data_IF_426626988059
#
_entry.id   IF_426626988059
#
_cell.length_a   1.000
_cell.length_b   1.000
_cell.length_c   1.000
_cell.angle_alpha   90.00
_cell.angle_beta   90.00
_cell.angle_gamma   90.00
#
_symmetry.space_group_name_H-M   'P 1'
#
loop_
_entity.id
_entity.type
_entity.pdbx_description
1 polymer ?
#
# COMPACT_ATOMS: atom_id res chain seq x y z
N UNK A 1 27.96 2.55 -41.49
CA UNK A 1 27.50 3.99 -40.68
C UNK A 1 26.60 4.03 -41.07
N UNK A 2 25.37 3.44 -40.13
CA UNK A 2 24.06 4.04 -40.23
C UNK A 2 23.90 4.75 -39.68
N UNK A 3 23.55 6.20 -39.66
CA UNK A 3 22.73 7.12 -39.59
C UNK A 3 22.05 6.96 -38.50
N UNK A 4 22.21 7.29 -37.26
CA UNK A 4 21.27 6.46 -35.57
C UNK A 4 20.09 8.02 -36.74
N UNK A 5 19.48 7.94 -37.12
CA UNK A 5 17.65 8.82 -37.21
C UNK A 5 17.23 8.75 -36.06
N UNK A 6 17.39 10.21 -34.81
CA UNK A 6 16.82 10.43 -33.92
C UNK A 6 15.16 9.59 -33.73
N UNK A 7 15.08 8.93 -32.85
CA UNK A 7 13.77 8.17 -33.25
C UNK A 7 12.96 9.26 -32.79
N UNK A 8 11.66 9.40 -33.43
CA UNK A 8 10.70 10.53 -33.46
C UNK A 8 10.01 10.47 -32.51
N UNK A 9 9.56 11.10 -31.10
CA UNK A 9 8.53 10.86 -30.59
C UNK A 9 7.32 10.69 -30.57
N UNK A 10 6.83 9.32 -30.05
CA UNK A 10 5.48 8.71 -29.90
C UNK A 10 4.41 9.76 -30.17
N UNK A 11 3.29 9.75 -31.43
CA UNK A 11 2.13 10.22 -31.34
C UNK A 11 1.06 10.56 -29.67
N UNK A 12 0.42 11.45 -29.87
CA UNK A 12 -0.03 11.98 -28.91
C UNK A 12 -1.17 11.00 -28.81
N UNK A 13 -1.41 10.73 -27.45
CA UNK A 13 -1.89 9.52 -26.81
C UNK A 13 -3.47 10.05 -26.19
N UNK A 14 -4.56 9.43 -27.33
CA UNK A 14 -5.71 9.95 -26.74
C UNK A 14 -6.26 9.25 -25.40
N UNK A 15 -7.25 10.17 -24.79
CA UNK A 15 -7.68 9.82 -23.73
C UNK A 15 -8.72 8.39 -23.74
N UNK A 16 -8.87 7.97 -24.65
CA UNK A 16 -9.37 6.14 -24.62
C UNK A 16 -8.09 5.59 -24.74
N UNK A 17 -6.99 5.18 -25.65
CA UNK A 17 -5.76 5.10 -25.56
C UNK A 17 -5.63 4.76 -23.85
N UNK A 18 -4.96 5.65 -23.20
CA UNK A 18 -4.82 6.02 -21.85
C UNK A 18 -5.74 5.01 -21.07
N UNK A 19 -7.19 5.21 -20.66
CA UNK A 19 -8.35 4.49 -20.24
C UNK A 19 -8.06 3.26 -20.29
N UNK A 20 -7.93 2.25 -21.69
CA UNK A 20 -7.34 1.02 -21.69
C UNK A 20 -6.12 0.54 -21.28
N UNK A 21 -5.10 1.27 -21.23
CA UNK A 21 -4.03 0.76 -20.32
C UNK A 21 -4.14 1.37 -18.92
N UNK A 22 -4.54 1.96 -18.36
CA UNK A 22 -4.66 2.13 -16.90
C UNK A 22 -6.06 1.04 -16.66
N UNK A 23 -6.42 1.30 -17.46
CA UNK A 23 -7.53 -0.23 -16.98
C UNK A 23 -6.61 -1.78 -16.86
N UNK A 24 -6.18 -1.61 -17.84
CA UNK A 24 -5.38 -3.15 -18.04
C UNK A 24 -4.35 -3.48 -16.87
N UNK A 25 -3.68 -2.00 -16.75
CA UNK A 25 -2.83 -1.92 -15.65
C UNK A 25 -2.84 -2.62 -14.32
N UNK A 26 -4.35 -1.61 -14.23
CA UNK A 26 -4.94 -2.22 -12.71
C UNK A 26 -4.94 -4.08 -12.52
N UNK A 27 -5.24 -4.86 -13.41
CA UNK A 27 -5.59 -6.13 -13.35
C UNK A 27 -4.12 -7.02 -13.50
N UNK A 28 -3.40 -6.29 -14.03
CA UNK A 28 -1.59 -6.76 -13.86
C UNK A 28 -0.53 -6.40 -12.86
N UNK A 29 -0.88 -5.44 -12.14
CA UNK A 29 0.12 -4.82 -11.45
C UNK A 29 -0.13 -5.46 -9.84
N UNK A 30 0.98 -6.70 -9.73
CA UNK A 30 0.89 -7.40 -8.57
C UNK A 30 2.57 -7.09 -8.35
N UNK A 31 2.94 -7.51 -6.85
CA UNK A 31 3.68 -7.55 -6.87
C UNK A 31 4.58 -6.26 -5.76
N UNK A 32 3.50 -5.43 -5.10
CA UNK A 32 4.09 -4.34 -4.44
C UNK A 32 4.05 -3.85 -4.75
N UNK A 33 4.49 -1.80 -4.28
CA UNK A 33 4.81 -0.81 -4.90
C UNK A 33 6.15 -1.17 -6.19
N UNK A 34 6.87 -1.84 -5.71
CA UNK A 34 7.87 -1.80 -6.22
C UNK A 34 8.06 -2.80 -7.91
N UNK A 35 7.03 -3.64 -7.50
CA UNK A 35 6.85 -4.52 -8.50
C UNK A 35 5.81 -3.83 -9.78
N UNK A 36 4.78 -3.01 -9.20
CA UNK A 36 3.60 -1.83 -9.90
C UNK A 36 4.88 -1.06 -10.24
N UNK A 37 5.32 -0.23 -9.86
CA UNK A 37 6.56 0.82 -10.59
C UNK A 37 7.62 0.27 -11.40
N UNK A 38 7.91 -0.87 -11.28
CA UNK A 38 8.79 -1.62 -12.62
C UNK A 38 8.02 -1.49 -13.88
N UNK A 39 7.07 -2.17 -13.50
CA UNK A 39 5.81 -2.65 -14.81
C UNK A 39 5.42 -1.17 -15.47
N UNK A 40 5.06 0.15 -14.45
CA UNK A 40 5.13 1.36 -15.23
C UNK A 40 6.02 1.72 -16.17
N UNK A 41 7.66 1.63 -15.37
CA UNK A 41 8.43 2.01 -16.05
C UNK A 41 9.38 1.85 -16.97
N UNK A 42 9.00 0.18 -17.12
CA UNK A 42 9.16 -0.32 -18.39
C UNK A 42 7.95 -0.57 -19.81
N UNK A 43 6.65 -0.27 -18.96
CA UNK A 43 5.55 -0.03 -20.24
C UNK A 43 5.46 1.83 -20.67
N UNK A 44 6.18 2.51 -19.46
CA UNK A 44 5.56 4.04 -20.15
C UNK A 44 6.88 4.89 -20.38
N UNK A 45 8.47 4.49 -20.16
CA UNK A 45 9.62 5.06 -20.07
C UNK A 45 9.75 3.73 -21.40
N UNK A 46 10.26 2.66 -21.41
CA UNK A 46 10.83 2.11 -22.62
C UNK A 46 10.26 1.78 -23.26
N UNK A 47 9.21 1.41 -23.34
CA UNK A 47 8.17 0.59 -24.33
C UNK A 47 7.51 1.51 -25.49
N UNK A 48 6.27 2.18 -24.26
CA UNK A 48 5.39 3.57 -25.22
C UNK A 48 6.27 4.67 -25.45
N UNK A 49 7.05 4.91 -24.56
CA UNK A 49 7.96 6.41 -24.33
C UNK A 49 6.98 7.41 -24.08
N UNK A 50 5.76 7.09 -23.78
CA UNK A 50 4.96 8.25 -23.10
C UNK A 50 5.47 9.41 -21.85
N UNK A 51 6.40 8.86 -20.98
CA UNK A 51 7.47 9.99 -20.64
C UNK A 51 8.86 9.55 -20.38
N UNK A 52 9.22 10.51 -20.69
CA UNK A 52 11.16 10.05 -20.14
C UNK A 52 11.27 9.41 -19.03
N UNK A 53 12.67 9.25 -18.83
CA UNK A 53 12.97 8.50 -17.41
C UNK A 53 13.65 9.16 -17.08
N UNK A 54 13.96 10.64 -16.80
CA UNK A 54 14.29 11.56 -15.75
C UNK A 54 13.01 12.28 -15.20
N UNK A 55 12.02 11.69 -16.12
CA UNK A 55 10.87 12.89 -15.83
C UNK A 55 9.72 11.80 -14.86
N UNK A 56 9.97 10.25 -15.05
CA UNK A 56 9.50 9.26 -14.24
C UNK A 56 10.07 9.30 -12.71
N UNK A 57 11.57 9.55 -13.09
CA UNK A 57 12.38 8.96 -11.72
C UNK A 57 12.22 10.86 -10.78
N UNK A 58 11.65 11.57 -11.76
CA UNK A 58 11.23 12.85 -10.69
C UNK A 58 9.93 12.66 -10.41
N UNK A 59 8.50 12.58 -11.04
CA UNK A 59 7.58 12.12 -10.84
C UNK A 59 7.15 10.92 -8.89
N UNK A 60 8.06 9.70 -9.51
CA UNK A 60 8.65 8.96 -8.39
C UNK A 60 8.94 9.58 -7.34
N UNK A 61 10.11 10.24 -7.00
CA UNK A 61 10.66 10.76 -6.10
C UNK A 61 9.99 11.42 -5.29
N UNK A 62 9.30 12.30 -6.07
CA UNK A 62 7.77 13.40 -5.33
C UNK A 62 6.73 12.55 -4.63
N UNK A 63 6.33 10.96 -5.23
CA UNK A 63 5.13 10.21 -4.71
C UNK A 63 5.99 9.54 -3.47
N UNK A 64 6.61 9.55 -3.72
CA UNK A 64 7.95 8.49 -2.58
C UNK A 64 8.01 9.37 -1.18
N UNK A 65 7.48 10.48 -1.09
CA UNK A 65 8.02 11.50 -0.42
C UNK A 65 6.28 11.99 0.35
N UNK A 66 5.45 11.89 0.01
CA UNK A 66 4.02 11.83 0.24
C UNK A 66 3.53 10.62 0.84
N UNK A 67 2.57 11.04 2.01
CA UNK A 67 1.89 10.10 2.23
C UNK A 67 0.70 9.15 1.62
N UNK A 68 0.45 7.53 1.49
CA UNK A 68 -0.15 7.09 0.64
C UNK A 68 0.18 6.22 -0.12
N UNK A 69 -0.85 5.34 -1.00
CA UNK A 69 0.47 4.37 -2.02
C UNK A 69 0.95 4.94 -3.18
N UNK A 70 2.54 4.93 -3.06
CA UNK A 70 3.29 5.39 -4.26
C UNK A 70 2.81 5.17 -5.37
N UNK A 71 2.60 3.96 -6.04
CA UNK A 71 2.28 3.31 -7.03
C UNK A 71 0.95 3.99 -7.76
N UNK A 72 -0.51 4.13 -7.00
CA UNK A 72 -1.59 4.32 -7.30
C UNK A 72 -1.00 5.95 -7.52
N UNK A 73 -0.13 6.99 -6.45
CA UNK A 73 0.40 8.29 -6.83
C UNK A 73 1.07 8.69 -8.25
N UNK A 74 2.11 7.74 -8.51
CA UNK A 74 2.67 7.76 -9.97
C UNK A 74 1.55 7.44 -10.42
N UNK A 75 0.87 6.46 -10.98
CA UNK A 75 -0.22 6.72 -11.81
C UNK A 75 -0.94 7.61 -12.01
N UNK A 76 -1.52 8.33 -11.08
CA UNK A 76 -2.44 9.62 -10.75
C UNK A 76 -1.90 11.21 -11.60
N UNK A 77 -0.40 11.14 -11.20
CA UNK A 77 0.47 11.97 -11.62
C UNK A 77 1.21 11.56 -12.86
N UNK A 78 1.35 10.33 -13.65
CA UNK A 78 1.67 10.97 -15.12
C UNK A 78 0.37 10.54 -15.50
N UNK A 79 -0.89 10.36 -15.18
CA UNK A 79 -1.85 10.61 -15.98
C UNK A 79 -2.52 11.81 -15.49
N UNK A 80 -2.54 12.41 -15.05
CA UNK A 80 -2.37 14.15 -14.71
C UNK A 80 -1.68 14.89 -15.95
N UNK A 81 -0.41 14.69 -16.03
CA UNK A 81 0.26 15.16 -16.84
C UNK A 81 0.00 15.11 -18.81
N UNK A 82 -0.53 14.05 -18.95
CA UNK A 82 -0.67 13.53 -19.74
C UNK A 82 -2.45 14.52 -20.33
N UNK A 83 -3.38 14.19 -19.28
CA UNK A 83 -4.81 14.06 -19.70
C UNK A 83 -5.27 15.33 -18.43
N UNK A 84 -4.36 15.93 -17.97
CA UNK A 84 -5.12 17.03 -16.70
C UNK A 84 -5.80 16.26 -15.49
N UNK A 85 -6.79 17.27 -14.70
CA UNK A 85 -7.01 16.51 -13.90
C UNK A 85 -8.06 14.83 -14.15
N UNK A 86 -8.50 15.19 -15.29
CA UNK A 86 -9.49 14.02 -15.54
C UNK A 86 -8.51 12.61 -15.94
N UNK A 87 -7.48 12.55 -16.57
CA UNK A 87 -6.29 11.81 -16.87
C UNK A 87 -5.88 11.08 -15.24
N UNK A 88 -5.73 12.01 -14.34
CA UNK A 88 -4.96 11.40 -13.06
C UNK A 88 -5.84 10.93 -12.32
N UNK A 89 -7.90 11.51 -12.36
CA UNK A 89 -8.36 10.70 -11.86
C UNK A 89 -8.36 9.22 -12.33
N UNK A 90 -9.12 9.46 -13.51
CA UNK A 90 -9.14 7.92 -14.42
C UNK A 90 -7.86 6.79 -14.00
N UNK A 91 -6.62 7.71 -14.48
CA UNK A 91 -5.28 6.52 -14.42
C UNK A 91 -5.04 6.14 -12.28
N UNK A 92 -5.35 7.13 -11.88
CA UNK A 92 -5.27 6.77 -10.25
C UNK A 92 -6.48 5.73 -9.70
N UNK A 93 -8.04 6.21 -10.16
CA UNK A 93 -9.01 5.10 -9.81
C UNK A 93 -9.09 4.09 -10.55
N UNK A 94 -8.28 3.75 -11.75
CA UNK A 94 -8.43 2.54 -12.46
C UNK A 94 -7.47 2.18 -11.81
N UNK A 95 -6.49 2.31 -11.53
CA UNK A 95 -5.48 1.55 -11.00
C UNK A 95 -5.37 0.23 -9.73
N UNK A 96 -6.64 0.67 -9.03
CA UNK A 96 -7.03 0.05 -7.69
C UNK A 96 -8.76 -0.49 -7.66
N UNK A 97 -8.96 0.07 -8.76
CA UNK A 97 -10.87 -0.32 -9.12
C UNK A 97 -11.01 -1.72 -9.01
N UNK A 98 -10.00 -2.18 -10.44
CA UNK A 98 -10.24 -4.12 -9.87
C UNK A 98 -9.80 -4.69 -8.65
N UNK A 99 -8.99 -4.28 -8.19
CA UNK A 99 -8.84 -4.65 -6.84
C UNK A 99 -9.62 -4.54 -5.80
N UNK A 100 -10.84 -3.35 -6.00
CA UNK A 100 -11.76 -3.22 -4.90
C UNK A 100 -12.52 -4.36 -5.24
N UNK A 101 -12.94 -4.47 -6.37
CA UNK A 101 -14.23 -5.18 -6.81
C UNK A 101 -13.95 -6.66 -6.30
N UNK A 102 -12.69 -7.06 -7.02
CA UNK A 102 -11.92 -8.38 -6.63
C UNK A 102 -11.84 -8.80 -5.31
N UNK A 103 -11.72 -7.66 -4.31
CA UNK A 103 -11.02 -7.88 -2.83
C UNK A 103 -12.76 -8.21 -2.24
N UNK A 104 -13.88 -7.24 -2.85
CA UNK A 104 -15.14 -7.48 -1.78
C UNK A 104 -15.79 -9.02 -2.52
N UNK A 105 -15.91 -9.69 -3.96
CA UNK A 105 -15.66 -10.48 -4.14
C UNK A 105 -15.38 -11.57 -3.06
N UNK A 106 -14.05 -11.95 -3.08
CA UNK A 106 -13.34 -12.67 -2.26
C UNK A 106 -13.62 -12.43 -0.29
N UNK A 107 -13.80 -11.32 0.17
CA UNK A 107 -14.52 -10.93 1.26
C UNK A 107 -16.01 -11.40 1.63
N UNK A 108 -16.43 -11.52 0.58
CA UNK A 108 -17.60 -12.36 0.77
C UNK A 108 -17.77 -13.69 0.48
N UNK A 109 -16.73 -14.26 -0.13
CA UNK A 109 -16.55 -15.45 -0.17
C UNK A 109 -16.40 -16.23 0.83
N UNK A 110 -14.82 -15.26 1.83
CA UNK A 110 -14.61 -15.25 2.51
C UNK A 110 -15.54 -15.52 3.56
N UNK A 111 -16.57 -14.71 4.33
CA UNK A 111 -17.57 -14.53 5.16
C UNK A 111 -18.59 -15.29 5.13
N UNK A 112 -18.92 -16.16 4.04
CA UNK A 112 -20.49 -16.44 3.59
C UNK A 112 -19.78 -18.11 3.63
N UNK A 113 -18.85 -18.51 3.27
CA UNK A 113 -17.76 -19.90 3.25
C UNK A 113 -16.52 -20.54 3.16
N UNK A 114 -15.95 -19.88 5.00
CA UNK A 114 -15.01 -19.63 5.19
C UNK A 114 -15.03 -20.99 6.41
N UNK A 115 -16.03 -20.88 6.67
CA UNK A 115 -15.78 -22.60 7.41
C UNK A 115 -16.13 -23.62 6.23
N UNK A 116 -16.07 -23.90 5.11
CA UNK A 116 -16.00 -25.03 4.30
C UNK A 116 -14.65 -25.33 4.59
N UNK A 117 -14.69 -26.82 4.77
CA UNK A 117 -13.28 -27.77 5.00
C UNK A 117 -12.14 -26.85 3.92
N UNK A 118 -12.56 -27.56 2.32
CA UNK A 118 -11.67 -26.75 1.53
C UNK A 118 -10.70 -25.12 1.86
N UNK A 119 -11.93 -24.08 2.06
CA UNK A 119 -11.46 -23.02 1.97
C UNK A 119 -10.91 -23.01 3.17
N UNK A 120 -11.26 -23.13 4.60
CA UNK A 120 -9.91 -23.13 6.15
C UNK A 120 -8.80 -24.04 5.59
N UNK A 121 -8.95 -25.02 4.82
CA UNK A 121 -7.47 -25.42 4.82
C UNK A 121 -6.29 -25.22 3.52
N UNK A 122 -7.43 -24.63 2.75
CA UNK A 122 -5.96 -23.54 1.84
C UNK A 122 -6.03 -22.15 3.30
N UNK A 123 -6.63 -21.31 3.71
CA UNK A 123 -6.43 -20.43 4.53
C UNK A 123 -5.13 -20.55 5.50
N UNK A 124 -5.55 -22.06 6.52
CA UNK A 124 -4.41 -22.69 7.06
C UNK A 124 -3.01 -22.64 6.66
N UNK A 125 -2.97 -23.16 5.21
CA UNK A 125 -1.26 -23.11 4.66
C UNK A 125 -1.19 -21.20 4.27
N UNK A 126 -2.05 -20.66 4.32
CA UNK A 126 -1.62 -19.51 3.62
C UNK A 126 -1.33 -18.14 4.73
N UNK A 127 -1.96 -18.85 6.09
CA UNK A 127 -1.63 -17.77 7.21
C UNK A 127 0.12 -18.55 7.47
N UNK A 128 0.60 -18.90 7.91
CA UNK A 128 2.25 -18.87 7.80
C UNK A 128 2.67 -18.37 6.81
N UNK A 129 2.59 -18.40 5.19
CA UNK A 129 3.04 -18.19 4.41
C UNK A 129 2.94 -16.48 4.52
N UNK A 130 2.15 -15.53 5.07
CA UNK A 130 1.79 -14.42 4.74
C UNK A 130 2.76 -13.86 6.08
N UNK A 131 2.80 -14.23 7.10
CA UNK A 131 3.91 -14.39 8.38
C UNK A 131 4.90 -13.75 7.87
N UNK A 132 5.61 -14.62 7.42
CA UNK A 132 6.70 -15.00 6.47
C UNK A 132 7.15 -14.09 5.43
N UNK A 133 5.65 -13.67 4.57
CA UNK A 133 5.86 -12.11 3.53
C UNK A 133 5.99 -10.96 4.42
N UNK A 134 5.83 -10.56 5.65
CA UNK A 134 5.72 -9.41 6.30
C UNK A 134 7.16 -9.58 6.84
N UNK A 135 7.70 -10.96 7.80
CA UNK A 135 9.05 -10.82 7.48
C UNK A 135 9.80 -10.36 6.44
N UNK A 136 9.81 -11.18 5.31
CA UNK A 136 10.47 -10.59 4.06
C UNK A 136 10.12 -9.70 3.62
N UNK A 137 8.93 -8.60 4.10
CA UNK A 137 8.97 -7.11 3.92
C UNK A 137 9.98 -6.06 5.16
N UNK A 138 9.70 -6.64 6.13
CA UNK A 138 10.60 -6.52 7.24
C UNK A 138 12.16 -6.14 7.24
N UNK A 139 12.95 -7.23 6.69
CA UNK A 139 13.54 -7.60 6.20
C UNK A 139 14.29 -6.79 4.70
N UNK A 140 13.27 -6.61 3.78
CA UNK A 140 13.30 -5.58 2.45
C UNK A 140 14.05 -4.28 2.52
N UNK A 141 12.92 -3.84 3.38
CA UNK A 141 12.98 -2.50 3.66
C UNK A 141 14.11 -2.50 5.05
N UNK A 142 14.66 -2.50 5.47
CA UNK A 142 15.08 -2.69 6.61
C UNK A 142 16.71 -2.58 6.10
N UNK A 143 17.26 -3.54 5.00
CA UNK A 143 18.75 -3.83 4.35
C UNK A 143 18.51 -2.17 3.77
N UNK A 144 17.65 -1.82 3.15
CA UNK A 144 17.50 -0.58 2.45
C UNK A 144 17.25 0.33 3.33
N UNK A 145 16.94 0.58 4.04
CA UNK A 145 16.77 1.88 5.04
C UNK A 145 17.83 1.65 6.36
N UNK A 146 18.29 0.80 6.93
CA UNK A 146 18.62 0.85 7.76
C UNK A 146 20.21 0.60 7.94
N UNK A 147 21.15 1.98 7.36
CA UNK A 147 22.58 2.02 7.07
C UNK A 147 23.22 2.35 8.16
N UNK A 148 22.89 2.47 8.91
CA UNK A 148 23.79 2.71 10.25
C UNK A 148 23.42 2.72 11.48
N UNK A 149 24.39 2.30 12.75
CA UNK A 149 23.93 2.24 13.77
C UNK A 149 22.97 3.13 14.53
N UNK A 150 22.53 4.56 14.02
CA UNK A 150 21.70 5.71 14.56
C UNK A 150 20.48 5.11 13.62
N UNK A 151 20.10 4.53 12.65
CA UNK A 151 18.90 4.00 12.11
C UNK A 151 18.12 2.64 12.49
N UNK A 152 19.22 1.34 13.26
CA UNK A 152 19.27 0.42 13.73
C UNK A 152 18.44 0.80 15.26
N UNK A 153 19.19 1.95 16.27
CA UNK A 153 18.14 2.61 17.27
C UNK A 153 16.98 2.69 17.29
N UNK A 154 16.24 3.28 16.10
CA UNK A 154 15.15 4.28 15.62
C UNK A 154 14.75 2.73 15.91
N UNK A 155 15.33 1.69 14.54
CA UNK A 155 14.33 0.73 14.43
C UNK A 155 13.90 0.06 15.54
N UNK A 156 14.93 -0.03 16.50
CA UNK A 156 14.87 -0.96 17.62
C UNK A 156 14.14 -0.50 19.14
N UNK A 157 13.85 0.90 18.87
CA UNK A 157 13.14 1.75 19.55
C UNK A 157 11.86 1.64 19.49
N UNK A 158 11.37 2.08 18.02
CA UNK A 158 9.97 1.95 17.86
C UNK A 158 9.77 0.29 18.02
N UNK A 159 10.28 -0.60 18.05
CA UNK A 159 9.87 -1.89 18.26
C UNK A 159 9.58 -2.42 19.25
N UNK A 160 10.46 -2.10 20.28
CA UNK A 160 10.16 -1.91 21.99
C UNK A 160 9.05 -1.13 22.07
N UNK A 161 9.10 0.67 21.72
CA UNK A 161 8.02 1.30 22.19
C UNK A 161 6.75 0.57 21.94
N UNK A 162 6.10 -0.12 20.77
CA UNK A 162 5.06 -0.93 20.69
C UNK A 162 4.90 -2.55 21.41
N UNK A 163 6.16 -2.90 21.23
CA UNK A 163 5.98 -4.40 21.29
C UNK A 163 6.14 -4.41 23.51
N UNK A 164 6.70 -3.27 24.29
CA UNK A 164 6.54 -3.26 25.78
C UNK A 164 5.89 -2.58 26.50
N UNK A 165 5.55 -1.50 25.65
CA UNK A 165 4.86 -0.39 25.74
C UNK A 165 2.98 -0.03 25.31
N UNK A 166 3.17 -0.49 24.36
CA UNK A 166 1.73 -0.75 23.45
C UNK A 166 1.46 1.11 22.69
N UNK A 167 2.94 1.58 22.58
CA UNK A 167 2.71 2.91 22.16
C UNK A 167 1.71 3.05 21.23
N UNK A 168 0.76 4.07 21.00
CA UNK A 168 0.19 4.34 19.49
C UNK A 168 1.03 4.21 18.55
N UNK A 169 0.81 3.95 17.07
CA UNK A 169 1.35 4.09 16.05
C UNK A 169 1.82 5.61 15.74
N UNK A 170 0.99 6.36 15.56
CA UNK A 170 1.35 7.82 15.47
C UNK A 170 2.12 8.37 15.88
N UNK A 171 2.79 8.13 17.46
CA UNK A 171 3.00 8.93 18.04
C UNK A 171 4.58 8.47 17.75
N UNK A 172 4.73 7.05 16.94
CA UNK A 172 6.09 6.55 17.37
C UNK A 172 6.89 7.16 15.76
N UNK A 173 5.67 7.76 14.70
CA UNK A 173 6.04 8.36 13.59
C UNK A 173 6.15 9.95 13.46
N UNK A 174 5.73 10.22 14.62
CA UNK A 174 6.18 11.76 14.93
C UNK A 174 6.92 11.86 15.58
N UNK A 175 7.41 11.43 16.77
CA UNK A 175 9.42 10.84 17.46
C UNK A 175 10.02 10.75 16.00
N UNK A 176 9.87 9.89 15.65
CA UNK A 176 10.92 9.35 14.55
C UNK A 176 10.53 10.57 13.45
N UNK A 177 10.09 11.45 12.71
CA UNK A 177 10.41 12.20 12.32
C UNK A 177 10.79 13.45 12.48
N UNK A 178 10.43 13.86 14.18
CA UNK A 178 11.44 14.62 14.89
C UNK A 178 12.84 14.17 15.01
N UNK A 179 13.10 13.15 14.84
CA UNK A 179 14.40 12.37 15.63
C UNK A 179 15.44 12.59 14.37
N UNK A 180 14.06 12.32 13.01
CA UNK A 180 15.13 12.04 11.70
C UNK A 180 15.57 13.94 11.18
N UNK A 181 14.49 15.04 11.31
CA UNK A 181 15.17 16.25 11.29
C UNK A 181 16.13 17.13 12.31
N UNK A 182 15.55 16.50 13.17
CA UNK A 182 16.84 16.86 14.17
C UNK A 182 18.53 16.60 14.04
N UNK A 183 18.19 14.89 13.75
CA UNK A 183 19.46 13.80 13.13
C UNK A 183 19.65 14.68 12.15
N UNK A 184 18.72 14.82 11.30
CA UNK A 184 19.62 16.01 10.17
C UNK A 184 20.26 17.21 9.69
N UNK A 185 20.04 17.70 10.70
CA UNK A 185 21.23 18.91 11.40
C UNK A 185 21.96 18.66 11.96
N UNK A 186 21.99 17.89 12.69
CA UNK A 186 23.06 17.45 13.69
C UNK A 186 24.46 16.45 13.20
N UNK A 187 23.94 15.60 12.42
CA UNK A 187 24.63 14.81 11.97
C UNK A 187 24.04 13.92 10.40
N UNK A 188 24.28 15.05 9.42
CA UNK A 188 23.28 15.16 8.60
C UNK A 188 23.81 13.61 7.25
N UNK A 189 24.91 13.49 7.68
CA UNK A 189 25.49 11.98 6.87
C UNK A 189 25.25 10.86 7.24
N UNK A 190 24.82 10.55 8.48
CA UNK A 190 23.29 9.40 9.62
C UNK A 190 22.08 9.78 9.00
N UNK A 191 21.43 10.89 8.20
CA UNK A 191 20.11 10.69 7.92
C UNK A 191 20.30 10.86 6.59
N UNK A 192 21.40 11.24 5.65
CA UNK A 192 21.17 11.52 4.07
C UNK A 192 20.86 10.04 3.23
N UNK A 193 19.53 10.01 2.71
CA UNK A 193 19.06 9.10 1.83
C UNK A 193 19.66 8.78 1.07
N UNK A 194 20.81 7.64 1.11
CA UNK A 194 21.44 7.19 0.03
C UNK A 194 21.05 7.59 -1.11
N UNK A 195 21.56 8.14 -2.17
CA UNK A 195 21.05 8.82 -3.36
C UNK A 195 19.95 8.01 -3.70
N UNK A 196 18.78 9.03 -4.26
CA UNK A 196 17.58 8.88 -5.46
C UNK A 196 17.78 8.17 -6.41
N UNK A 197 17.57 7.41 -7.40
CA UNK A 197 17.77 6.69 -8.09
C UNK A 197 18.32 7.52 -9.69
N UNK A 198 19.55 8.32 -9.07
CA UNK A 198 20.39 8.88 -10.48
C UNK A 198 21.44 7.90 -10.76
N UNK A 199 20.84 7.02 -10.98
CA UNK A 199 21.95 6.54 -12.08
C UNK A 199 21.33 7.52 -13.46
N UNK A 200 22.74 7.80 -14.39
CA UNK A 200 22.76 8.39 -15.20
C UNK A 200 21.48 8.06 -16.15
N UNK A 201 20.46 8.69 -16.25
CA UNK A 201 19.22 7.71 -17.14
C UNK A 201 19.69 7.25 -18.52
N UNK A 202 19.32 6.00 -18.73
CA UNK A 202 19.22 4.99 -19.87
C UNK A 202 17.97 6.40 -20.71
N UNK A 203 19.04 6.41 -21.79
CA UNK A 203 18.36 7.50 -23.16
C UNK A 203 17.55 5.94 -23.96
N UNK A 204 16.13 6.20 -23.51
CA UNK A 204 15.51 5.19 -24.35
C UNK A 204 15.27 5.86 -25.64
N UNK A 205 14.82 7.17 -25.94
CA UNK A 205 14.92 8.11 -27.36
C UNK A 205 13.80 8.98 -27.10
N UNK A 206 13.17 9.42 -27.85
CA UNK A 206 12.51 10.70 -27.79
C UNK A 206 10.87 10.50 -27.03
N UNK A 207 10.74 11.05 -25.97
CA UNK A 207 9.21 10.63 -25.42
C UNK A 207 7.94 11.51 -25.83
N UNK A 208 6.64 11.48 -25.67
CA UNK A 208 5.91 12.48 -25.63
C UNK A 208 5.89 13.25 -24.65
N UNK A 209 6.19 12.94 -23.36
CA UNK A 209 6.69 14.16 -22.10
C UNK A 209 8.13 13.59 -22.14
N UNK A 210 9.04 14.34 -22.26
CA UNK A 210 9.95 14.63 -22.27
C UNK A 210 10.96 15.39 -21.70
N UNK A 211 12.04 15.67 -21.63
CA UNK A 211 12.84 16.44 -20.55
C UNK A 211 13.08 18.17 -21.26
N UNK A 212 13.19 17.90 -22.58
CA UNK A 212 12.86 19.22 -23.37
C UNK A 212 11.59 19.90 -23.21
N UNK A 213 10.47 18.85 -23.26
CA UNK A 213 9.20 19.11 -23.56
C UNK A 213 8.95 20.23 -21.98
N UNK A 214 8.37 21.57 -22.66
CA UNK A 214 7.83 22.40 -21.84
C UNK A 214 7.05 21.95 -21.11
N UNK A 215 6.82 22.32 -19.54
CA UNK A 215 5.78 22.01 -18.41
C UNK A 215 4.34 22.69 -19.56
N UNK A 216 3.24 21.34 -19.34
CA UNK A 216 2.00 21.93 -19.86
C UNK A 216 1.25 23.18 -19.28
N UNK A 217 0.65 24.05 -19.67
CA UNK A 217 0.51 25.07 -18.76
C UNK A 217 -0.86 24.73 -17.44
N UNK A 218 -1.39 23.57 -17.76
CA UNK A 218 -2.45 22.89 -16.40
C UNK A 218 -1.09 22.10 -15.34
N UNK A 219 -0.34 22.34 -15.44
CA UNK A 219 0.72 21.52 -14.47
C UNK A 219 1.95 23.07 -13.93
N UNK A 220 1.83 24.45 -14.62
CA UNK A 220 2.02 25.50 -13.99
C UNK A 220 1.15 25.63 -12.63
N UNK A 221 1.97 26.14 -11.56
CA UNK A 221 1.94 26.48 -10.12
C UNK A 221 0.94 27.87 -10.24
N UNK A 222 -0.77 27.71 -9.93
CA UNK A 222 -1.07 29.36 -9.65
C UNK A 222 -2.04 29.51 -7.88
N UNK A 223 -2.01 30.19 -7.64
CA UNK A 223 -2.91 30.34 -6.34
C UNK A 223 -4.45 29.83 -6.47
N UNK A 224 -4.66 30.24 -7.56
CA UNK A 224 -6.25 30.09 -7.59
C UNK A 224 -6.69 29.04 -7.81
N UNK A 225 -5.99 28.05 -8.64
CA UNK A 225 -6.05 26.78 -8.77
C UNK A 225 -5.58 26.01 -7.73
N UNK A 226 -4.47 26.02 -7.21
CA UNK A 226 -4.02 25.56 -5.61
C UNK A 226 -5.63 25.61 -4.57
N UNK A 227 -5.96 26.53 -4.25
CA UNK A 227 -7.32 27.37 -3.65
C UNK A 227 -8.19 26.64 -3.81
N UNK A 228 -8.98 26.58 -5.21
CA UNK A 228 -9.80 25.80 -5.76
C UNK A 228 -9.59 24.15 -5.69
N UNK A 229 -8.71 23.86 -5.78
CA UNK A 229 -8.32 22.18 -5.71
C UNK A 229 -8.50 21.74 -3.98
N UNK A 230 -8.44 22.95 -3.22
CA UNK A 230 -7.67 22.27 -1.82
C UNK A 230 -9.51 22.63 -1.27
N UNK A 231 -10.15 23.44 -1.89
CA UNK A 231 -11.78 23.65 -1.28
C UNK A 231 -12.88 22.30 -1.84
N UNK A 232 -12.22 22.18 -3.29
CA UNK A 232 -13.01 20.88 -3.37
C UNK A 232 -12.68 19.36 -2.94
N UNK A 233 -11.83 19.14 -2.41
CA UNK A 233 -10.94 18.20 -1.74
C UNK A 233 -11.46 18.16 -0.40
N UNK A 234 -11.55 19.22 0.56
CA UNK A 234 -12.21 19.60 1.72
C UNK A 234 -13.93 19.33 1.30
N UNK A 235 -14.38 19.80 0.62
CA UNK A 235 -15.74 19.87 0.52
C UNK A 235 -16.27 18.41 0.14
N UNK A 236 -15.31 17.42 -1.12
CA UNK A 236 -15.14 15.43 -1.13
C UNK A 236 -15.55 15.38 0.33
N UNK A 237 -13.79 15.66 1.21
CA UNK A 237 -13.97 14.51 2.20
C UNK A 237 -14.73 15.00 3.19
N UNK A 238 -15.36 15.96 3.65
CA UNK A 238 -16.22 16.84 4.80
C UNK A 238 -17.85 16.42 4.40
N UNK A 239 -17.72 16.55 2.83
CA UNK A 239 -19.79 16.25 2.56
C UNK A 239 -19.81 14.79 3.06
N UNK A 240 -19.12 13.95 2.28
CA UNK A 240 -19.17 12.77 2.90
C UNK A 240 -19.08 12.10 4.08
N UNK A 241 -17.88 12.84 4.75
CA UNK A 241 -18.39 12.82 6.32
C UNK A 241 -19.55 13.18 7.25
N UNK A 242 -19.38 14.08 6.55
CA UNK A 242 -21.05 15.04 7.15
C UNK A 242 -22.64 13.85 6.67
N UNK A 243 -22.63 13.40 5.82
CA UNK A 243 -23.41 12.94 5.49
C UNK A 243 -23.44 11.17 6.46
N UNK A 244 -22.08 10.82 6.60
CA UNK A 244 -22.17 9.53 7.31
C UNK A 244 -22.58 10.24 8.84
N UNK A 245 -21.88 11.22 9.06
CA UNK A 245 -21.86 11.63 10.85
C UNK A 245 -23.48 11.86 11.05
N UNK A 246 -24.70 12.60 9.95
CA UNK A 246 -25.60 13.01 9.90
C UNK A 246 -26.95 12.07 9.75
N UNK A 247 -26.30 10.93 9.07
CA UNK A 247 -27.24 9.83 8.92
C UNK A 247 -27.40 8.87 9.63
N UNK A 248 -25.98 8.37 10.89
CA UNK A 248 -25.76 7.69 11.28
C UNK A 248 -25.34 7.74 12.99
N UNK A 249 -24.25 9.03 12.79
CA UNK A 249 -23.81 9.69 14.46
C UNK A 249 -22.63 9.52 13.99
N UNK A 250 -22.01 9.84 15.01
CA UNK A 250 -20.49 9.55 15.62
C UNK A 250 -19.67 7.67 15.72
N UNK A 251 -20.82 7.49 16.55
CA UNK A 251 -20.57 6.00 17.23
C UNK A 251 -20.65 5.06 16.25
N UNK A 252 -21.20 5.71 14.95
CA UNK A 252 -21.17 4.21 13.96
C UNK A 252 -20.26 4.03 13.23
N UNK A 253 -20.10 2.50 13.38
CA UNK A 253 -19.00 1.98 12.46
C UNK A 253 -18.49 3.03 11.26
N UNK A 254 -19.21 3.04 10.07
CA UNK A 254 -18.81 3.67 8.78
C UNK A 254 -18.52 5.26 9.53
N UNK A 255 -19.24 5.82 9.93
CA UNK A 255 -18.38 7.30 10.37
C UNK A 255 -17.12 7.00 11.13
N UNK A 256 -16.90 6.24 11.99
CA UNK A 256 -15.38 6.12 12.94
C UNK A 256 -14.05 5.19 11.42
N UNK A 257 -14.82 4.19 10.79
CA UNK A 257 -14.10 4.11 9.29
C UNK A 257 -13.53 5.20 8.57
N UNK A 258 -14.62 5.84 8.35
CA UNK A 258 -14.18 6.94 7.43
C UNK A 258 -12.91 7.93 8.13
N UNK A 259 -13.47 8.25 9.26
CA UNK A 259 -12.56 8.94 10.53
C UNK A 259 -11.08 8.34 10.62
N UNK A 260 -10.98 7.22 10.78
CA UNK A 260 -9.84 6.25 10.93
C UNK A 260 -9.08 6.02 9.60
N UNK A 261 -9.63 5.61 8.79
CA UNK A 261 -8.72 5.51 7.18
C UNK A 261 -8.41 6.78 6.43
N UNK A 262 -9.00 7.86 6.89
CA UNK A 262 -8.41 9.29 6.78
C UNK A 262 -6.97 9.53 7.75
N UNK A 263 -7.09 9.21 8.78
CA UNK A 263 -5.92 9.68 9.64
C UNK A 263 -4.92 8.23 9.14
N UNK A 264 -5.46 6.83 8.70
CA UNK A 264 -4.49 6.08 8.28
C UNK A 264 -3.38 6.17 7.02
N UNK A 265 -4.22 6.74 5.94
CA UNK A 265 -3.71 7.54 4.98
C UNK A 265 -3.25 8.49 4.89
N UNK A 266 -3.03 8.63 5.94
CA UNK A 266 -2.14 11.07 6.04
C UNK A 266 -1.32 10.26 7.17
N UNK A 267 -0.74 8.61 7.88
CA UNK A 267 -0.02 8.12 7.98
C UNK A 267 1.39 7.38 7.43
N UNK A 268 0.86 6.78 6.26
CA UNK A 268 1.03 5.72 5.38
C UNK A 268 2.68 6.78 4.29
N UNK A 269 3.52 6.72 5.51
CA UNK A 269 4.61 6.78 4.40
C UNK A 269 5.84 6.01 4.34
N UNK A 270 6.77 5.42 3.57
CA UNK A 270 7.35 4.25 3.18
C UNK A 270 6.68 2.98 2.61
N UNK A 271 5.35 3.48 1.84
CA UNK A 271 4.19 2.14 1.49
C UNK A 271 3.53 1.49 2.28
N UNK A 272 2.93 1.06 2.06
CA UNK A 272 1.56 0.07 2.46
C UNK A 272 2.05 -0.89 3.84
N UNK A 273 2.86 -1.46 3.92
CA UNK A 273 3.36 -1.91 4.73
C UNK A 273 3.78 -1.10 5.71
N UNK A 274 4.03 0.16 5.61
CA UNK A 274 4.23 0.74 7.39
C UNK A 274 3.30 1.45 8.25
N UNK A 275 1.96 1.02 7.49
CA UNK A 275 0.24 1.50 7.88
C UNK A 275 0.09 0.08 8.37
N UNK A 276 0.21 -1.23 8.27
CA UNK A 276 -0.65 -2.02 8.61
C UNK A 276 -0.46 -2.13 10.05
N UNK A 277 0.57 -1.86 11.03
CA UNK A 277 0.55 -1.93 12.05
C UNK A 277 -0.70 -1.01 12.92
N UNK A 278 -0.62 0.19 12.29
CA UNK A 278 -1.56 1.43 12.92
C UNK A 278 -3.23 0.34 12.36
N UNK A 279 -3.54 -0.33 10.79
CA UNK A 279 -4.59 -0.09 10.87
C UNK A 279 -4.63 -1.80 11.55
N UNK A 280 -3.83 -2.69 12.07
CA UNK A 280 -4.21 -3.51 13.06
C UNK A 280 -4.09 -3.49 14.38
N UNK A 281 -4.09 -2.13 15.18
CA UNK A 281 -3.94 -1.56 16.31
C UNK A 281 -5.32 -0.90 16.20
N UNK A 282 -6.36 0.12 15.29
CA UNK A 282 -7.30 0.45 15.36
C UNK A 282 -8.65 -0.66 14.94
N UNK A 283 -7.79 -1.85 13.78
CA UNK A 283 -9.56 -2.15 13.05
C UNK A 283 -9.04 -3.84 14.33
N UNK A 284 -8.32 -4.29 14.55
CA UNK A 284 -8.52 -5.55 15.58
C UNK A 284 -8.51 -4.68 17.28
N UNK A 285 -7.84 -4.11 17.63
CA UNK A 285 -7.49 -4.22 19.22
C UNK A 285 -8.65 -2.68 19.92
N UNK A 286 -8.77 -1.77 18.96
CA UNK A 286 -9.28 -0.77 19.25
C UNK A 286 -11.10 -0.77 18.69
N UNK A 287 -11.48 -0.82 17.69
CA UNK A 287 -12.41 -1.13 17.07
C UNK A 287 -12.98 -2.22 16.92
N UNK A 288 -12.03 -3.77 17.15
CA UNK A 288 -13.02 -4.59 17.03
C UNK A 288 -13.69 -5.27 15.86
N UNK A 289 -13.19 -4.57 14.46
CA UNK A 289 -13.81 -4.86 13.45
C UNK A 289 -13.88 -6.05 12.98
N UNK A 290 -12.60 -6.69 13.00
CA UNK A 290 -11.81 -8.07 12.87
C UNK A 290 -11.43 -8.56 13.96
N UNK A 291 -10.93 -9.92 13.80
CA UNK A 291 -9.92 -10.61 14.70
C UNK A 291 -8.85 -10.52 14.22
N UNK A 292 -7.74 -10.70 14.68
CA UNK A 292 -6.54 -10.98 14.78
C UNK A 292 -6.41 -11.98 13.62
N UNK A 293 -6.42 -13.23 13.47
CA UNK A 293 -6.72 -13.76 12.20
C UNK A 293 -7.75 -13.74 11.05
N UNK A 294 -9.04 -12.59 11.33
CA UNK A 294 -8.68 -12.46 9.90
C UNK A 294 -8.07 -11.61 8.94
N UNK A 295 -7.43 -10.17 9.96
CA UNK A 295 -6.56 -9.82 9.85
C UNK A 295 -5.37 -9.92 9.20
N UNK A 296 -4.75 -11.51 9.15
CA UNK A 296 -3.96 -12.20 8.66
C UNK A 296 -4.48 -12.78 7.49
N UNK A 297 -5.82 -13.40 7.49
CA UNK A 297 -6.20 -13.82 6.37
C UNK A 297 -6.35 -12.81 5.29
N UNK A 298 -6.91 -11.72 5.61
CA UNK A 298 -7.22 -9.79 4.47
C UNK A 298 -5.95 -9.78 4.52
N UNK A 299 -4.88 -10.18 4.68
CA UNK A 299 -3.03 -9.71 4.22
C UNK A 299 -3.34 -10.61 2.95
N UNK A 300 -3.54 -11.90 3.20
CA UNK A 300 -3.45 -12.65 2.51
C UNK A 300 -4.17 -12.75 1.07
N UNK A 301 -4.98 -12.20 0.77
CA UNK A 301 -6.18 -11.70 0.11
C UNK A 301 -5.45 -10.65 -0.57
N UNK A 302 -5.00 -9.95 0.09
CA UNK A 302 -4.45 -8.44 -0.63
C UNK A 302 -3.64 -8.98 -1.48
N UNK A 303 -2.64 -9.47 -0.64
CA UNK A 303 -1.32 -10.12 -1.49
C UNK A 303 -1.67 -10.84 -2.56
N UNK A 304 -2.70 -11.69 -3.17
CA UNK A 304 -3.09 -12.69 -3.99
C UNK A 304 -3.44 -11.64 -5.17
N UNK A 305 -4.34 -10.51 -4.90
CA UNK A 305 -4.96 -9.91 -5.58
C UNK A 305 -3.72 -8.69 -6.61
N UNK A 306 -4.61 -8.46 -7.76
CA UNK A 306 -3.68 -7.03 -8.35
C UNK A 306 -4.13 -5.95 -7.62
N UNK A 307 -3.09 -4.47 -7.87
CA UNK A 307 -3.14 -3.62 -7.65
C UNK A 307 -2.62 -3.20 -5.75
N UNK A 308 -2.59 -2.06 -5.64
CA UNK A 308 -1.92 -1.69 -4.22
C UNK A 308 -2.73 -2.55 -2.95
N UNK A 309 -1.16 -2.67 -2.20
CA UNK A 309 -1.31 -3.80 -1.23
C UNK A 309 -1.95 -3.19 -0.30
N UNK A 310 -2.25 -1.66 0.19
CA UNK A 310 -3.18 -0.93 0.89
C UNK A 310 -4.37 -1.58 0.53
N UNK A 311 -5.00 -1.60 -0.30
CA UNK A 311 -6.38 -2.29 -0.97
C UNK A 311 -6.76 -3.58 0.29
N UNK A 312 -5.98 -4.07 1.06
CA UNK A 312 -6.39 -4.84 2.50
C UNK A 312 -7.05 -4.15 3.44
N UNK A 313 -7.30 -2.40 3.30
CA UNK A 313 -8.45 -2.00 3.81
C UNK A 313 -9.78 -2.41 3.30
N UNK A 314 -9.94 -2.72 2.02
CA UNK A 314 -11.19 -2.91 1.50
C UNK A 314 -12.06 -4.19 2.35
N UNK A 315 -11.08 -5.43 2.42
CA UNK A 315 -11.56 -6.64 3.39
C UNK A 315 -11.56 -6.43 4.72
N UNK A 316 -10.85 -5.08 5.50
CA UNK A 316 -11.10 -4.44 7.04
C UNK A 316 -12.61 -4.21 6.85
N UNK A 317 -12.99 -3.31 6.11
CA UNK A 317 -14.15 -2.79 5.94
C UNK A 317 -15.47 -3.55 5.31
N UNK A 318 -15.19 -4.20 4.45
CA UNK A 318 -16.31 -5.56 4.50
C UNK A 318 -16.56 -6.62 5.92
N UNK A 319 -15.40 -6.70 5.80
CA UNK A 319 -15.83 -7.58 7.25
C UNK A 319 -16.12 -6.92 8.46
N UNK A 320 -15.84 -5.87 9.02
CA UNK A 320 -16.48 -4.71 9.76
C UNK A 320 -17.94 -4.59 9.61
N UNK A 321 -17.98 -4.12 8.42
CA UNK A 321 -19.59 -3.88 7.79
C UNK A 321 -20.06 -5.04 8.34
N UNK A 322 -19.95 -6.21 7.74
CA UNK A 322 -20.72 -7.98 7.78
C UNK A 322 -21.01 -8.10 9.22
N UNK A 323 -19.47 -7.78 9.85
CA UNK A 323 -19.84 -8.57 11.38
C UNK A 323 -20.44 -7.96 12.26
N UNK A 324 -20.65 -6.34 12.20
CA UNK A 324 -21.24 -5.82 12.60
C UNK A 324 -22.64 -5.48 12.39
N UNK A 325 -23.08 -5.93 11.32
CA UNK A 325 -24.54 -6.02 10.52
C UNK A 325 -25.33 -4.64 10.17
N UNK A 326 -24.27 -3.62 9.67
CA UNK A 326 -24.62 -2.37 9.64
C UNK A 326 -26.05 -1.86 9.29
N UNK A 327 -26.31 -2.64 8.37
CA UNK A 327 -28.33 -2.53 7.53
C UNK A 327 -29.25 -3.98 7.97
N UNK A 328 -28.63 -4.27 9.21
CA UNK A 328 -29.36 -5.66 9.25
C UNK A 328 -28.73 -7.11 8.74
N UNK A 329 -29.53 -8.38 9.64
CA UNK A 329 -28.96 -9.76 8.81
C UNK A 329 -29.49 -9.68 7.80
N UNK A 330 -30.30 -9.20 7.07
CA UNK A 330 -30.54 -9.50 5.52
C UNK A 330 -29.80 -8.87 4.72
N UNK A 331 -28.84 -8.14 5.11
CA UNK A 331 -28.22 -7.22 3.90
C UNK A 331 -26.34 -7.68 4.35
N UNK A 332 -26.32 -8.47 4.79
CA UNK A 332 -24.47 -8.76 5.03
C UNK A 332 -24.03 -8.44 3.57
N UNK A 333 -24.33 -8.66 2.58
CA UNK A 333 -23.28 -8.23 1.25
C UNK A 333 -23.26 -7.02 1.33
N UNK A 334 -24.60 -6.13 1.34
CA UNK A 334 -24.45 -4.84 1.27
C UNK A 334 -24.00 -3.85 2.42
N UNK A 335 -23.64 -4.37 3.55
CA UNK A 335 -23.45 -3.85 5.16
C UNK A 335 -21.67 -3.81 4.72
N UNK A 336 -21.04 -4.82 4.22
CA UNK A 336 -19.98 -4.97 4.09
C UNK A 336 -19.46 -4.62 2.68
N UNK A 337 -20.02 -4.64 1.56
CA UNK A 337 -19.73 -3.88 0.25
C UNK A 337 -19.68 -1.84 0.33
N UNK A 338 -20.93 -1.94 1.33
CA UNK A 338 -20.92 -0.10 1.69
C UNK A 338 -19.63 0.47 2.82
N UNK A 339 -19.03 -0.45 3.48
CA UNK A 339 -18.19 -0.36 4.31
C UNK A 339 -16.93 -0.49 3.80
N UNK A 340 -16.46 -1.05 2.50
CA UNK A 340 -15.24 -1.58 1.90
C UNK A 340 -15.32 -0.18 1.07
N UNK A 341 -16.32 0.30 0.36
CA UNK A 341 -16.46 1.35 -0.62
C UNK A 341 -16.52 2.61 0.28
N UNK A 342 -16.34 3.14 1.65
CA UNK A 342 -16.05 3.94 2.70
C UNK A 342 -14.72 3.94 2.88
N UNK A 343 -14.22 2.88 3.70
CA UNK A 343 -12.72 2.56 3.98
C UNK A 343 -11.93 2.85 2.78
N UNK A 344 -12.26 2.79 1.62
CA UNK A 344 -11.75 2.35 0.58
C UNK A 344 -11.66 4.49 -0.09
N UNK A 345 -12.73 4.77 -0.28
CA UNK A 345 -12.69 6.66 -0.33
C UNK A 345 -11.58 7.29 0.24
N UNK A 346 -11.98 6.92 1.95
CA UNK A 346 -11.07 7.79 2.55
C UNK A 346 -9.47 7.34 2.91
N UNK A 347 -9.08 6.17 2.25
CA UNK A 347 -7.74 6.03 2.22
C UNK A 347 -7.22 6.36 1.08
N UNK A 348 -7.77 6.48 -0.32
CA UNK A 348 -7.65 6.81 -1.46
C UNK A 348 -7.53 8.50 -1.94
N UNK A 349 -8.30 9.17 -1.12
CA UNK A 349 -8.71 10.25 -1.50
C UNK A 349 -7.95 11.43 -1.05
N UNK A 350 -6.89 11.18 0.21
CA UNK A 350 -5.83 12.23 0.07
C UNK A 350 -4.97 12.14 -0.89
N UNK A 351 -4.36 11.09 -1.71
CA UNK A 351 -3.54 10.53 -2.82
C UNK A 351 -3.68 11.35 -3.62
N UNK A 352 -5.29 11.27 -4.26
CA UNK A 352 -5.46 12.85 -5.45
C UNK A 352 -5.24 13.88 -5.14
N UNK A 353 -5.41 14.21 -4.17
CA UNK A 353 -5.22 15.24 -2.88
C UNK A 353 -3.76 16.05 -3.20
N UNK A 354 -2.99 15.10 -2.55
CA UNK A 354 -1.08 15.68 -2.55
C UNK A 354 -0.77 15.60 -4.02
N UNK A 355 -1.32 14.51 -5.37
CA UNK A 355 -1.20 14.73 -6.28
C UNK A 355 -1.47 16.46 -7.22
N UNK A 356 -2.36 16.53 -7.04
CA UNK A 356 -3.61 17.81 -7.18
C UNK A 356 -3.08 19.01 -6.70
N UNK A 357 -2.56 19.00 -6.04
CA UNK A 357 -1.73 20.19 -4.83
C UNK A 357 -0.63 20.22 -5.04
N UNK A 358 0.01 19.35 -4.75
CA UNK A 358 1.50 19.32 -4.79
C UNK A 358 1.87 19.13 -5.99
N UNK A 359 1.77 18.49 -7.39
CA UNK A 359 2.44 18.54 -8.38
C UNK A 359 2.61 19.85 -9.29
N UNK A 360 1.99 20.36 -9.33
CA UNK A 360 1.85 21.71 -9.58
C UNK A 360 3.60 22.42 -9.13
N UNK A 361 3.22 22.38 -7.87
CA UNK A 361 4.96 23.09 -7.36
C UNK A 361 5.57 22.43 -7.41
N UNK A 362 5.88 20.70 -7.54
CA UNK A 362 7.10 20.10 -7.89
C UNK A 362 7.60 20.38 -9.29
N UNK A 363 6.50 20.72 -10.01
CA UNK A 363 7.02 20.78 -11.82
C UNK A 363 7.87 22.34 -11.36
N UNK A 364 7.14 23.26 -10.88
CA UNK A 364 7.75 24.75 -10.71
C UNK A 364 9.13 24.74 -10.20
N UNK A 365 9.15 24.20 -9.02
CA UNK A 365 10.15 24.11 -7.98
C UNK A 365 12.04 23.29 -8.66
N UNK A 366 11.84 22.27 -9.42
CA UNK A 366 12.96 21.73 -10.29
C UNK A 366 13.73 21.05 -9.26
N UNK A 367 13.26 20.08 -8.41
CA UNK A 367 13.80 19.21 -7.32
C UNK A 367 14.38 19.16 -6.11
N UNK A 368 14.49 20.43 -5.34
CA UNK A 368 14.87 20.44 -4.41
C UNK A 368 13.99 19.96 -2.99
N UNK A 369 13.87 19.05 -2.79
CA UNK A 369 13.28 18.47 -1.66
C UNK A 369 14.19 18.23 -0.31
N UNK A 370 13.61 18.93 0.13
CA UNK A 370 14.44 19.29 1.35
C UNK A 370 13.99 17.97 2.71
N UNK A 371 13.06 17.76 2.57
CA UNK A 371 12.28 16.36 3.70
C UNK A 371 12.94 15.14 3.48
N UNK A 372 14.01 15.10 3.41
CA UNK A 372 14.63 13.68 3.18
C UNK A 372 15.33 12.81 4.52
N UNK A 373 15.81 13.82 5.39
CA UNK A 373 15.85 13.43 7.04
C UNK A 373 14.97 12.92 8.01
N UNK A 374 13.91 14.04 7.93
CA UNK A 374 12.61 13.18 8.36
C UNK A 374 12.05 11.75 8.01
N UNK A 375 11.48 11.77 6.64
CA UNK A 375 11.32 10.36 6.52
C UNK A 375 12.33 9.14 6.12
N UNK A 376 13.69 9.57 6.21
CA UNK A 376 14.40 8.64 6.41
C UNK A 376 14.66 8.17 7.94
N UNK A 377 14.08 9.03 8.93
CA UNK A 377 13.89 8.32 10.70
C UNK A 377 12.47 8.05 10.82
N UNK A 378 11.73 8.05 9.89
CA UNK A 378 10.05 7.76 9.98
C UNK A 378 10.40 6.12 9.49
N UNK A 379 10.88 6.18 8.13
CA UNK A 379 11.39 5.05 7.29
C UNK A 379 12.17 3.87 8.71
N UNK A 380 13.17 4.37 9.14
CA UNK A 380 13.47 3.18 10.07
C UNK A 380 13.00 2.98 11.69
N UNK A 381 12.26 3.48 12.08
CA UNK A 381 11.08 3.07 12.52
C UNK A 381 10.19 2.56 12.07
N UNK A 382 9.99 2.51 10.96
CA UNK A 382 8.77 1.40 10.36
C UNK A 382 9.17 0.38 10.30
N UNK A 383 10.57 0.13 9.65
CA UNK A 383 10.82 -1.42 10.07
C UNK A 383 10.65 -1.74 11.65
N UNK A 384 11.19 -1.46 12.69
CA UNK A 384 10.96 -2.06 13.87
C UNK A 384 9.58 -2.40 13.88
N UNK A 385 8.44 -1.00 13.23
CA UNK A 385 7.27 -1.34 13.85
C UNK A 385 6.45 -2.97 12.85
N UNK A 386 7.22 -3.21 11.68
CA UNK A 386 6.42 -4.02 10.77
C UNK A 386 6.93 -5.43 11.24
N UNK A 387 7.95 -4.77 11.32
CA UNK A 387 9.10 -6.61 12.28
C UNK A 387 7.89 -6.99 13.82
N UNK A 388 7.91 -5.58 14.70
CA UNK A 388 6.84 -6.43 15.62
C UNK A 388 5.23 -6.67 15.50
N UNK A 389 4.47 -6.22 13.84
CA UNK A 389 3.52 -6.82 12.96
C UNK A 389 3.86 -8.25 12.82
N UNK A 390 4.90 -8.96 12.48
CA UNK A 390 5.67 -10.25 11.99
C UNK A 390 5.36 -10.45 13.41
N UNK A 391 6.10 -10.64 14.60
CA UNK A 391 6.59 -11.09 15.27
C UNK A 391 4.69 -11.41 16.17
N UNK A 392 4.35 -10.40 16.03
CA UNK A 392 2.50 -10.82 16.68
C UNK A 392 1.64 -12.00 15.83
N UNK A 393 1.91 -11.92 13.73
CA UNK A 393 1.37 -13.19 13.47
C UNK A 393 1.92 -13.98 13.44
N UNK A 394 3.32 -14.02 13.75
CA UNK A 394 3.92 -15.65 14.07
C UNK A 394 3.19 -16.11 15.58
N UNK A 395 2.69 -15.50 16.63
CA UNK A 395 2.69 -15.76 17.84
C UNK A 395 1.21 -16.59 17.67
N UNK A 396 -0.10 -15.76 16.70
CA UNK A 396 -1.07 -16.06 16.60
C UNK A 396 -1.37 -17.08 15.24
N UNK A 397 -0.50 -17.63 14.73
CA UNK A 397 0.18 -18.37 13.62
C UNK A 397 0.46 -20.11 14.74
N UNK A 398 1.28 -20.06 15.46
CA UNK A 398 2.25 -20.75 16.06
C UNK A 398 1.75 -21.33 17.25
N UNK A 399 0.92 -20.02 17.88
CA UNK A 399 -0.15 -20.48 18.92
C UNK A 399 -1.50 -19.99 19.32
N UNK A 400 -2.16 -20.45 18.14
CA UNK A 400 -3.31 -19.92 17.90
C UNK A 400 -4.25 -19.84 19.25
N UNK A 401 -4.01 -20.97 20.22
CA UNK A 401 -4.50 -21.24 21.12
C UNK A 401 -3.77 -20.25 22.85
N UNK A 402 -3.00 -19.43 22.59
CA UNK A 402 -2.28 -18.97 23.53
C UNK A 402 -0.70 -19.87 23.24
N UNK A 403 0.14 -19.21 24.84
CA UNK A 403 1.33 -20.01 24.87
C UNK A 403 0.75 -21.71 25.79
N UNK A 404 -0.28 -21.31 26.28
CA UNK A 404 -0.64 -22.70 26.87
C UNK A 404 -1.05 -23.75 25.92
N UNK A 405 -1.39 -23.47 24.65
CA UNK A 405 -1.83 -24.08 24.01
C UNK A 405 -0.75 -25.15 22.89
N UNK A 406 -1.57 -26.18 21.97
CA UNK A 406 -0.07 -26.83 21.69
C UNK A 406 0.72 -26.05 19.96
N UNK A 407 1.82 -26.44 19.88
CA UNK A 407 2.78 -25.71 18.96
C UNK A 407 2.29 -26.00 17.60
N UNK A 408 1.74 -25.31 16.98
CA UNK A 408 1.32 -25.58 15.22
C UNK A 408 3.45 -26.22 14.77
N UNK A 409 3.11 -26.73 14.72
CA UNK A 409 4.85 -27.65 13.76
C UNK A 409 4.45 -27.28 12.15
N UNK A 410 3.31 -27.22 11.69
CA UNK A 410 3.45 -27.77 10.37
C UNK A 410 3.14 -26.18 9.85
N UNK A 411 2.82 -25.26 10.38
CA UNK A 411 2.76 -23.50 9.90
C UNK A 411 3.89 -23.15 10.33
N UNK A 412 5.09 -23.64 11.20
CA UNK A 412 6.15 -23.17 11.21
C UNK A 412 7.34 -24.05 10.45
N UNK A 413 6.77 -25.09 9.95
CA UNK A 413 7.78 -25.34 8.73
C UNK A 413 7.18 -25.24 7.60
N UNK A 414 5.90 -24.60 6.79
CA UNK A 414 5.25 -23.66 5.88
C UNK A 414 5.58 -22.23 5.67
N UNK A 415 5.62 -21.74 7.23
CA UNK A 415 6.06 -20.48 7.14
C UNK A 415 7.66 -20.28 7.15
N UNK A 416 9.14 -21.06 7.56
CA UNK A 416 10.19 -21.55 7.01
C UNK A 416 10.11 -21.50 6.06
N UNK A 417 9.57 -22.37 5.16
CA UNK A 417 9.76 -23.12 3.59
C UNK A 417 9.63 -21.68 2.87
N UNK A 418 8.22 -20.62 2.79
CA UNK A 418 7.82 -19.67 2.47
C UNK A 418 9.03 -18.42 2.58
N UNK A 419 9.70 -18.30 3.69
CA UNK A 419 10.36 -17.53 3.62
C UNK A 419 11.46 -17.78 3.12
N UNK A 420 12.53 -18.82 3.46
CA UNK A 420 13.13 -19.35 2.25
C UNK A 420 12.81 -19.63 0.75
N UNK A 421 12.09 -19.45 0.03
CA UNK A 421 11.54 -19.20 -1.01
C UNK A 421 11.65 -18.26 -1.40
N UNK A 422 11.02 -16.65 -0.94
CA UNK A 422 11.23 -15.72 -1.24
C UNK A 422 12.40 -14.87 -0.71
N UNK A 423 13.72 -15.38 -0.10
CA UNK A 423 14.85 -14.74 0.13
C UNK A 423 15.91 -15.34 -0.78
N UNK A 424 15.71 -16.45 -0.92
CA UNK A 424 16.69 -17.24 -1.48
C UNK A 424 16.68 -17.78 -2.60
N UNK A 425 15.84 -18.21 -2.89
CA UNK A 425 15.17 -17.98 -4.46
C UNK A 425 14.58 -17.07 -4.83
N UNK A 426 14.06 -15.80 -4.69
CA UNK A 426 13.39 -15.14 -4.97
C UNK A 426 12.31 -15.25 -5.98
N UNK A 427 11.42 -16.42 -5.54
CA UNK A 427 10.22 -16.64 -6.10
C UNK A 427 9.22 -15.57 -5.65
N UNK A 428 8.09 -15.33 -6.42
CA UNK A 428 7.32 -13.92 -6.71
C UNK A 428 6.38 -14.46 -5.19
N UNK A 429 5.64 -13.44 -4.70
CA UNK A 429 4.80 -13.82 -3.59
C UNK A 429 3.22 -14.45 -3.58
N UNK A 430 2.94 -14.44 -4.93
CA UNK A 430 1.31 -15.47 -5.74
C UNK A 430 2.24 -16.91 -5.42
N UNK A 431 2.96 -17.64 -6.28
CA UNK A 431 3.46 -18.67 -6.29
C UNK A 431 3.40 -19.59 -4.95
N UNK A 432 4.34 -18.48 -4.11
CA UNK A 432 4.28 -19.20 -2.58
C UNK A 432 3.19 -19.08 -1.57
N UNK A 433 2.41 -18.09 -2.12
CA UNK A 433 1.04 -18.13 -1.30
C UNK A 433 -0.07 -19.33 -1.87
N UNK A 434 0.04 -20.01 -3.16
CA UNK A 434 -0.87 -20.96 -3.90
C UNK A 434 0.11 -22.02 -3.13
N UNK A 435 1.37 -22.20 -3.05
CA UNK A 435 1.84 -23.68 -2.85
C UNK A 435 1.42 -23.60 -1.49
N UNK A 436 1.81 -22.41 -0.36
CA UNK A 436 1.39 -22.98 0.86
C UNK A 436 -0.15 -23.34 1.07
N UNK A 437 -1.18 -22.60 0.33
CA UNK A 437 -2.52 -22.73 0.34
C UNK A 437 -3.04 -23.94 -0.36
N UNK A 438 -2.06 -24.63 -0.96
CA UNK A 438 -2.34 -26.00 -1.37
C UNK A 438 -1.30 -27.18 -0.37
N UNK A 439 -0.99 -26.93 0.29
CA UNK A 439 -0.33 -27.55 1.39
C UNK A 439 -1.45 -27.93 2.70
N UNK A 440 -1.68 -26.65 2.62
CA UNK A 440 -2.75 -26.74 3.84
C UNK A 440 -4.36 -27.41 3.57
N UNK A 441 -4.21 -27.11 2.59
CA UNK A 441 -5.70 -27.96 1.81
C UNK A 441 -5.50 -29.45 1.89
N UNK A 442 -4.22 -29.63 0.76
CA UNK A 442 -4.14 -31.37 1.09
C UNK A 442 -3.82 -31.92 2.49
N UNK A 443 -2.96 -30.81 3.47
CA UNK A 443 -2.88 -31.44 4.79
C UNK A 443 -4.76 -31.57 5.59
N UNK A 444 -5.54 -30.62 5.16
CA UNK A 444 -6.91 -31.06 5.80
C UNK A 444 -7.47 -31.75 5.46
N UNK A 445 -7.65 -32.47 3.85
CA UNK A 445 -8.19 -33.74 3.41
C UNK A 445 -7.33 -34.74 4.10
N UNK A 446 -6.67 -34.38 3.92
CA UNK A 446 -5.60 -36.18 4.76
C UNK A 446 -5.52 -36.59 6.08
N UNK A 447 -5.70 -35.21 6.86
CA UNK A 447 -5.98 -35.71 8.44
C UNK A 447 -6.89 -36.18 8.76
N UNK A 448 -8.16 -35.82 8.62
CA UNK A 448 -9.23 -37.24 8.83
C UNK A 448 -9.10 -38.73 8.57
N UNK A 449 -8.21 -38.88 7.19
CA UNK A 449 -8.00 -39.90 6.87
C UNK A 449 -6.90 -40.83 7.82
N UNK A 450 -6.08 -40.15 8.48
CA UNK A 450 -4.93 -40.22 9.11
C UNK A 450 -5.11 -40.63 10.59
N UNK A 451 -6.62 -40.22 11.10
CA UNK A 451 -6.73 -40.56 12.51
C UNK A 451 -8.53 -41.19 12.39
N UNK A 452 -8.88 -42.68 11.45
CA UNK A 452 -9.55 -43.03 11.10
C UNK A 452 -8.48 -44.66 10.80
#
# INVERSE_FOLDING_TARGET
MTENQPATAPAPVSLTEAFWYWFRLGFISFGGPTGQIAIMHHDLVETKRWISERRFLHALNYCMVLPGPEATQLAAYIGWMMHKTRGGIIAGTLFFLPSLFILIALSWIYMAYGNVPAVAGILYGVKPAVTAIVVFAAYRIGSRALKNAVLWSIAAAAFIAIFAFDVPFPYIVLAAGVIGYLGGRIAPDKFATGGGHGAAGRNYGAALIDDATPTPPHALFTWGRFARVLVLSLALWAGVMALLFARYGWEHALTQMGWFFTKAALLTFGGAYAVLPYVYQGGVEQYQWLTATQMIDGLALGETTPGPLIMVVTFIGFVGGWTRQLFGPESLFLAGSVAALVVTYFTFLPSFVFIFLGAPLIETTHGNLKFTSPLTGITAAVVGVVLNLAAFFAYHVLWPQGFSGAFEWLPAVIGIAAFAALWRYKTGIIPVIAACGAAGLLYTLIKPLAGA
#
